data_IF_820564717546
#
_entry.id   IF_820564717546
#
_cell.length_a   1.000
_cell.length_b   1.000
_cell.length_c   1.000
_cell.angle_alpha   90.00
_cell.angle_beta   90.00
_cell.angle_gamma   90.00
#
_symmetry.space_group_name_H-M   'P 1'
#
loop_
_entity.id
_entity.type
_entity.pdbx_description
1 polymer ?
#
# COMPACT_ATOMS: atom_id res chain seq x y z
N UNK A 1 40.05 60.75 -15.43
CA UNK A 1 39.95 59.28 -15.50
C UNK A 1 38.54 58.62 -15.86
N UNK A 2 37.93 57.64 -16.53
CA UNK A 2 36.73 57.50 -16.90
C UNK A 2 36.70 56.38 -15.36
N UNK A 3 35.40 56.20 -14.49
CA UNK A 3 35.07 55.44 -13.80
C UNK A 3 34.40 54.47 -14.01
N UNK A 4 34.61 53.30 -13.79
CA UNK A 4 33.28 52.03 -14.36
C UNK A 4 32.85 51.45 -13.08
N UNK A 5 32.27 52.09 -13.40
CA UNK A 5 30.94 51.33 -12.21
C UNK A 5 30.80 49.65 -12.40
N UNK A 6 31.04 48.72 -12.09
CA UNK A 6 31.00 47.42 -12.06
C UNK A 6 29.70 46.80 -11.63
N UNK A 7 28.69 47.81 -10.96
CA UNK A 7 27.39 47.51 -10.13
C UNK A 7 27.54 46.75 -9.03
N UNK A 8 27.02 45.97 -8.93
CA UNK A 8 26.87 44.66 -7.52
C UNK A 8 27.48 43.70 -8.04
N UNK A 9 28.61 42.86 -7.95
CA UNK A 9 29.14 42.23 -8.33
C UNK A 9 28.35 40.61 -7.90
N UNK A 10 27.60 40.45 -6.58
CA UNK A 10 26.98 39.61 -5.93
C UNK A 10 25.92 40.09 -5.24
N UNK A 11 24.70 39.14 -4.91
CA UNK A 11 23.01 39.41 -4.49
C UNK A 11 23.98 39.68 -3.03
N UNK A 12 23.03 40.67 -2.48
CA UNK A 12 23.17 41.19 -1.10
C UNK A 12 21.68 40.70 -0.38
N UNK A 13 21.63 39.53 0.80
CA UNK A 13 21.18 39.49 2.20
C UNK A 13 20.54 40.98 2.85
N UNK A 14 19.39 41.00 2.65
CA UNK A 14 18.64 42.13 3.19
C UNK A 14 18.16 42.23 4.57
N UNK A 15 17.51 40.51 4.68
CA UNK A 15 16.82 40.10 5.67
C UNK A 15 15.10 40.36 5.35
N UNK A 16 14.52 40.67 6.36
CA UNK A 16 13.08 40.23 6.26
C UNK A 16 12.60 41.13 5.19
N UNK A 17 11.83 41.05 4.04
CA UNK A 17 11.00 42.29 3.59
C UNK A 17 10.32 43.43 4.19
N UNK A 18 10.70 44.48 4.00
CA UNK A 18 9.86 45.53 4.15
C UNK A 18 9.54 47.06 2.99
N UNK A 19 8.44 47.05 3.64
CA UNK A 19 7.71 47.96 2.01
C UNK A 19 7.96 49.48 2.05
N UNK A 20 8.76 49.49 3.18
CA UNK A 20 9.25 51.21 3.39
C UNK A 20 10.70 50.99 2.68
N UNK A 21 11.57 49.81 2.46
CA UNK A 21 12.63 49.35 2.31
C UNK A 21 13.08 50.21 0.43
N UNK A 22 13.76 50.63 0.85
CA UNK A 22 14.34 51.10 -1.31
C UNK A 22 15.30 49.48 -1.33
N UNK A 23 15.04 48.92 -2.33
CA UNK A 23 15.94 47.70 -2.87
C UNK A 23 16.25 48.38 -3.85
N UNK A 24 17.84 47.48 -4.74
CA UNK A 24 17.53 47.50 -6.26
C UNK A 24 18.12 46.04 -6.42
N UNK A 25 18.59 45.93 -7.89
CA UNK A 25 18.54 44.58 -8.48
C UNK A 25 19.80 43.60 -7.64
N UNK A 26 19.55 42.92 -7.44
CA UNK A 26 20.24 41.57 -6.72
C UNK A 26 20.45 41.88 -5.18
N UNK A 27 19.35 42.53 -4.63
CA UNK A 27 18.78 42.26 -3.10
C UNK A 27 18.15 41.03 -3.26
N UNK A 28 18.13 40.37 -1.95
CA UNK A 28 17.60 39.29 -1.66
C UNK A 28 16.82 39.21 -0.42
N UNK A 29 15.65 38.97 -0.03
CA UNK A 29 14.57 39.04 1.23
C UNK A 29 13.94 38.04 1.53
N UNK A 30 13.66 37.91 2.48
CA UNK A 30 12.63 37.08 2.81
C UNK A 30 10.75 37.38 3.20
N UNK A 31 10.33 36.44 2.58
CA UNK A 31 8.38 36.96 2.78
C UNK A 31 8.08 35.45 3.57
N UNK A 32 7.28 35.88 4.02
CA UNK A 32 6.40 34.18 4.61
C UNK A 32 7.05 33.13 4.60
N UNK A 33 8.35 33.26 5.06
CA UNK A 33 8.84 31.99 4.72
C UNK A 33 9.64 31.25 3.70
N UNK A 34 9.24 32.28 2.38
CA UNK A 34 10.19 32.06 0.96
C UNK A 34 11.10 33.61 0.71
N UNK A 35 12.08 32.97 -0.26
CA UNK A 35 13.01 33.69 -0.13
C UNK A 35 12.51 34.13 -1.84
N UNK A 36 13.18 35.77 -1.81
CA UNK A 36 12.91 36.48 -3.09
C UNK A 36 14.13 37.27 -3.59
N UNK A 37 14.24 37.75 -5.09
CA UNK A 37 14.99 38.51 -5.25
C UNK A 37 15.00 39.50 -5.97
N UNK A 38 15.23 40.72 -5.70
CA UNK A 38 14.88 41.78 -6.39
C UNK A 38 15.89 42.13 -7.94
N UNK A 39 14.44 42.00 -8.82
CA UNK A 39 14.57 42.07 -10.62
C UNK A 39 14.79 43.69 -10.76
N UNK A 40 13.83 44.03 -10.42
CA UNK A 40 13.69 45.38 -10.70
C UNK A 40 13.82 46.84 -9.72
N UNK A 41 14.88 47.62 -9.28
CA UNK A 41 14.78 48.61 -8.34
C UNK A 41 13.31 48.99 -7.67
N UNK A 42 12.70 48.73 -6.21
CA UNK A 42 11.47 48.78 -6.09
C UNK A 42 11.83 49.25 -4.71
N UNK A 43 10.41 50.15 -4.66
CA UNK A 43 9.84 50.86 -2.90
C UNK A 43 8.47 50.60 -2.90
N UNK A 44 7.90 50.01 -1.87
CA UNK A 44 6.73 49.60 -1.61
C UNK A 44 6.44 48.60 -2.40
N UNK A 45 6.80 47.77 -3.32
CA UNK A 45 5.83 46.62 -3.95
C UNK A 45 5.95 45.50 -3.63
N UNK A 46 4.91 44.53 -2.78
CA UNK A 46 5.35 43.40 -2.41
C UNK A 46 5.69 42.40 -3.16
N UNK A 47 6.85 41.32 -2.97
CA UNK A 47 7.51 40.47 -3.14
C UNK A 47 6.45 39.32 -4.04
N UNK A 48 5.00 39.47 -4.19
CA UNK A 48 4.56 38.50 -4.95
C UNK A 48 4.28 39.59 -6.22
N UNK A 49 4.71 40.84 -6.50
CA UNK A 49 4.64 41.31 -8.10
C UNK A 49 6.05 40.95 -8.60
N UNK A 50 6.01 40.15 -9.05
CA UNK A 50 6.62 40.00 -10.67
C UNK A 50 7.34 40.75 -11.63
N UNK A 51 6.79 41.70 -11.54
CA UNK A 51 7.64 42.83 -12.24
C UNK A 51 9.11 43.24 -11.40
N UNK A 52 8.91 43.29 -10.20
CA UNK A 52 10.21 43.31 -9.21
C UNK A 52 10.77 42.59 -8.42
N UNK A 53 10.17 41.14 -8.15
CA UNK A 53 10.35 39.90 -7.76
C UNK A 53 10.82 39.21 -8.60
N UNK A 54 12.15 38.36 -8.30
CA UNK A 54 11.75 36.33 -8.60
C UNK A 54 11.90 35.67 -7.59
N UNK A 55 10.86 34.56 -7.63
CA UNK A 55 11.37 34.06 -6.45
C UNK A 55 12.68 32.60 -6.10
N UNK A 56 13.31 33.22 -4.90
CA UNK A 56 14.36 32.15 -5.28
C UNK A 56 14.13 30.70 -4.94
N UNK A 57 13.40 31.14 -3.85
CA UNK A 57 13.38 29.83 -2.86
C UNK A 57 11.41 29.72 -2.68
N UNK A 58 10.94 28.61 -2.52
CA UNK A 58 9.90 28.26 -2.01
C UNK A 58 10.07 27.74 -0.56
N UNK A 59 8.51 28.08 0.15
CA UNK A 59 8.80 27.76 1.58
C UNK A 59 8.31 26.05 1.77
N UNK A 60 9.52 25.25 1.95
CA UNK A 60 9.07 23.91 1.72
C UNK A 60 7.39 23.24 2.18
N UNK A 61 7.14 22.29 1.98
CA UNK A 61 5.13 22.29 2.32
C UNK A 61 5.42 21.50 4.03
N UNK A 62 4.68 22.62 4.38
CA UNK A 62 4.69 22.27 5.69
C UNK A 62 4.50 20.93 6.28
N UNK A 63 5.20 20.35 6.92
CA UNK A 63 4.93 18.63 7.96
C UNK A 63 4.29 19.25 9.14
N UNK A 64 3.30 20.48 9.43
CA UNK A 64 2.68 20.53 10.71
C UNK A 64 1.05 19.87 10.19
N UNK A 65 1.17 18.91 9.19
CA UNK A 65 -0.31 18.14 9.25
C UNK A 65 0.01 17.15 10.29
N UNK A 66 0.99 16.90 10.54
CA UNK A 66 1.29 15.71 11.41
C UNK A 66 1.22 16.08 12.67
N UNK A 67 0.03 16.05 13.41
CA UNK A 67 -0.07 16.84 15.13
C UNK A 67 -0.27 15.74 15.82
N UNK A 68 -0.04 14.24 15.39
CA UNK A 68 -0.39 13.52 16.70
C UNK A 68 0.78 11.93 15.87
N UNK A 69 1.52 11.70 17.42
CA UNK A 69 2.75 10.47 17.34
C UNK A 69 2.16 9.71 16.67
N UNK A 70 2.35 9.02 15.44
CA UNK A 70 2.07 7.36 14.50
C UNK A 70 1.07 8.48 13.44
N UNK A 71 0.59 9.38 13.64
CA UNK A 71 0.46 9.99 12.15
C UNK A 71 1.59 9.44 10.73
N UNK A 72 0.76 9.18 9.40
CA UNK A 72 1.55 9.36 8.21
C UNK A 72 1.04 10.15 7.51
N UNK A 73 1.87 10.43 6.22
CA UNK A 73 1.44 11.51 5.82
C UNK A 73 1.76 11.13 3.95
N UNK A 74 0.41 10.72 3.38
CA UNK A 74 0.48 10.13 2.02
C UNK A 74 -0.29 10.83 0.84
N UNK A 75 0.23 10.63 -0.46
CA UNK A 75 -0.39 11.26 -1.30
C UNK A 75 -2.11 11.00 -1.57
N UNK A 76 -2.61 11.93 -1.29
CA UNK A 76 -4.00 11.61 -1.63
C UNK A 76 -4.63 12.27 -2.65
N UNK A 77 -5.84 12.36 -3.14
CA UNK A 77 -6.30 13.49 -4.65
C UNK A 77 -6.37 14.53 -4.70
N UNK A 78 -6.45 15.59 -3.30
CA UNK A 78 -5.44 16.95 -2.76
C UNK A 78 -4.19 17.39 -2.89
N UNK A 79 -3.64 16.34 -2.60
CA UNK A 79 -2.16 16.54 -2.52
C UNK A 79 -1.90 15.49 -0.90
N UNK A 80 -0.82 16.06 -0.80
CA UNK A 80 -0.45 15.36 0.51
C UNK A 80 -1.24 15.74 1.79
N UNK A 81 -1.83 14.16 2.36
CA UNK A 81 -2.88 14.41 2.81
C UNK A 81 -2.26 13.82 4.32
N UNK A 82 -3.06 13.98 5.29
CA UNK A 82 -2.96 13.24 6.54
C UNK A 82 -3.88 12.26 7.15
N UNK A 83 -2.96 10.78 7.43
CA UNK A 83 -3.68 9.68 8.04
C UNK A 83 -3.35 9.77 9.40
N UNK A 84 -4.43 9.95 10.23
CA UNK A 84 -4.17 9.99 11.68
C UNK A 84 -3.84 8.43 12.35
N UNK A 85 -3.04 9.00 13.40
CA UNK A 85 -2.60 7.39 13.78
C UNK A 85 -3.89 6.21 13.91
N UNK A 86 -3.88 5.27 13.43
CA UNK A 86 -4.41 4.21 13.74
C UNK A 86 -4.89 3.37 15.37
N UNK A 87 -5.75 2.84 15.39
CA UNK A 87 -5.74 2.16 17.26
C UNK A 87 -4.75 0.70 16.82
N UNK A 88 -3.95 0.11 18.21
CA UNK A 88 -3.79 -0.52 18.49
C UNK A 88 -3.74 -1.96 17.54
N UNK A 89 -2.80 -2.60 17.09
CA UNK A 89 -3.07 -3.65 16.28
C UNK A 89 -3.76 -4.09 15.21
N UNK A 90 -3.63 -2.29 14.67
CA UNK A 90 -4.33 -2.07 13.01
C UNK A 90 -2.70 -2.28 12.31
N UNK A 91 -3.11 -2.57 10.87
CA UNK A 91 -1.93 -2.53 9.96
C UNK A 91 -2.78 -1.35 8.46
N UNK A 92 -1.42 -0.60 8.12
CA UNK A 92 -1.52 0.14 7.12
C UNK A 92 -2.04 -0.89 6.02
N UNK A 93 -3.78 -0.06 5.36
CA UNK A 93 -3.72 -1.52 4.26
C UNK A 93 -4.02 0.19 2.80
N UNK A 94 -3.73 -0.77 1.83
CA UNK A 94 -3.97 -0.13 0.47
C UNK A 94 -5.63 -0.62 -0.16
N UNK A 95 -6.21 0.24 -0.30
CA UNK A 95 -7.08 0.05 -0.84
C UNK A 95 -7.33 -0.08 -2.53
N UNK A 96 -6.13 -0.05 -3.18
CA UNK A 96 -6.02 -0.05 -4.64
C UNK A 96 -5.29 1.08 -5.08
N UNK A 97 -5.16 1.29 -6.45
CA UNK A 97 -5.09 2.66 -7.03
C UNK A 97 -6.13 3.61 -7.28
N UNK A 98 -6.01 4.81 -7.18
CA UNK A 98 -7.03 5.81 -6.59
C UNK A 98 -7.39 6.19 -5.28
N UNK A 99 -7.28 5.47 -4.48
CA UNK A 99 -8.27 4.94 -3.33
C UNK A 99 -6.95 5.14 -1.74
N UNK A 100 -7.25 6.25 -1.31
CA UNK A 100 -6.82 6.27 -0.05
C UNK A 100 -6.32 4.62 0.75
N UNK A 101 -5.61 5.27 1.56
CA UNK A 101 -4.33 4.28 2.60
C UNK A 101 -5.48 4.03 3.75
N UNK A 102 -5.75 3.12 4.83
CA UNK A 102 -6.71 3.05 5.52
C UNK A 102 -6.09 2.46 6.38
N UNK A 103 -5.96 2.41 8.05
CA UNK A 103 -6.23 1.55 8.67
C UNK A 103 -6.98 0.42 8.70
N UNK A 104 -6.52 -0.60 8.74
CA UNK A 104 -7.67 -2.04 8.97
C UNK A 104 -6.83 -2.92 9.81
N UNK A 105 -7.87 -3.79 10.80
CA UNK A 105 -7.48 -4.51 11.58
C UNK A 105 -7.10 -5.40 11.27
N UNK A 106 -5.37 -6.28 11.72
CA UNK A 106 -5.20 -7.36 11.18
C UNK A 106 -5.90 -8.16 11.45
N UNK A 107 -6.33 -8.34 10.46
CA UNK A 107 -7.49 -9.59 10.27
C UNK A 107 -6.70 -11.05 10.05
N UNK A 108 -6.80 -11.56 10.86
CA UNK A 108 -6.16 -13.71 10.91
C UNK A 108 -6.94 -13.67 9.81
N UNK A 109 -6.73 -15.28 9.59
CA UNK A 109 -7.51 -16.04 8.65
C UNK A 109 -9.13 -15.77 8.60
N UNK A 110 -9.52 -15.15 7.20
CA UNK A 110 -10.63 -14.54 7.49
C UNK A 110 -11.34 -16.13 6.17
N UNK A 111 -12.39 -16.82 7.41
CA UNK A 111 -12.96 -18.47 7.18
C UNK A 111 -14.01 -18.06 6.36
N UNK A 112 -14.05 -18.67 5.38
CA UNK A 112 -15.30 -18.80 4.21
C UNK A 112 -16.52 -19.78 4.34
N UNK A 113 -17.58 -19.19 4.79
CA UNK A 113 -18.50 -20.77 5.00
C UNK A 113 -18.99 -21.21 3.42
N UNK A 114 -18.87 -22.34 3.11
CA UNK A 114 -19.25 -23.02 1.98
C UNK A 114 -20.32 -24.19 2.17
N UNK A 115 -20.99 -24.56 1.73
CA UNK A 115 -22.23 -25.45 1.43
C UNK A 115 -22.37 -26.15 -0.38
N UNK A 116 -21.77 -25.41 -1.77
CA UNK A 116 -21.82 -26.11 -2.73
C UNK A 116 -20.69 -26.19 -3.43
N UNK A 117 -20.55 -26.56 -4.41
CA UNK A 117 -19.24 -26.62 -5.41
C UNK A 117 -18.84 -25.42 -5.57
N UNK A 118 -17.52 -24.94 -5.54
CA UNK A 118 -16.72 -23.66 -5.77
C UNK A 118 -15.30 -23.57 -6.19
N UNK A 119 -14.78 -22.29 -6.89
CA UNK A 119 -13.60 -22.25 -6.83
C UNK A 119 -12.79 -21.79 -5.75
N UNK A 120 -11.55 -21.90 -5.27
CA UNK A 120 -11.26 -21.67 -4.30
C UNK A 120 -10.24 -20.66 -4.66
N UNK A 121 -10.25 -19.47 -4.37
CA UNK A 121 -8.48 -18.11 -4.49
C UNK A 121 -7.68 -18.64 -3.68
N UNK A 122 -6.54 -18.50 -4.14
CA UNK A 122 -5.29 -18.03 -3.73
C UNK A 122 -5.15 -17.29 -2.28
N UNK A 123 -4.88 -17.61 -0.87
CA UNK A 123 -4.78 -16.78 0.02
C UNK A 123 -6.17 -17.18 0.91
N UNK A 124 -7.20 -17.60 0.08
CA UNK A 124 -8.28 -18.47 0.89
C UNK A 124 -8.28 -19.40 1.40
N UNK A 125 -9.12 -19.20 2.56
CA UNK A 125 -9.94 -20.35 3.48
C UNK A 125 -11.33 -20.72 3.52
N UNK A 126 -11.44 -22.00 4.42
CA UNK A 126 -12.85 -21.76 3.48
C UNK A 126 -13.47 -23.20 5.10
N UNK A 127 -14.50 -22.62 5.43
CA UNK A 127 -15.43 -23.79 6.17
C UNK A 127 -16.19 -24.36 5.31
N UNK A 128 -16.22 -25.83 5.19
CA UNK A 128 -16.65 -26.75 4.51
C UNK A 128 -18.02 -27.19 4.82
N UNK A 129 -18.98 -27.18 4.94
CA UNK A 129 -20.40 -28.06 5.26
C UNK A 129 -20.85 -29.33 4.43
N UNK A 130 -20.47 -30.41 4.42
CA UNK A 130 -20.99 -31.22 3.16
C UNK A 130 -22.14 -32.21 4.66
N UNK A 131 -21.90 -31.72 5.17
CA UNK A 131 -23.38 -32.56 6.22
C UNK A 131 -24.77 -31.79 5.97
N UNK A 132 -24.95 -30.96 5.79
CA UNK A 132 -26.11 -30.09 5.39
C UNK A 132 -26.35 -30.47 3.87
N UNK A 133 -25.74 -30.59 2.77
CA UNK A 133 -26.07 -30.76 1.67
C UNK A 133 -25.07 -31.41 0.81
N UNK A 134 -24.39 -33.05 1.55
CA UNK A 134 -24.04 -33.57 1.05
C UNK A 134 -22.46 -33.19 0.34
N UNK A 135 -21.72 -35.05 0.01
CA UNK A 135 -20.61 -34.10 -0.56
C UNK A 135 -20.28 -33.08 -1.80
N UNK A 136 -19.76 -32.98 -1.97
CA UNK A 136 -19.12 -31.37 -2.71
C UNK A 136 -17.87 -31.22 -3.46
N UNK A 137 -17.81 -30.15 -4.30
CA UNK A 137 -16.31 -30.15 -4.87
C UNK A 137 -15.88 -28.57 -4.53
N UNK A 138 -14.61 -28.73 -4.10
CA UNK A 138 -13.62 -27.28 -3.80
C UNK A 138 -12.62 -27.85 -5.23
N UNK A 139 -12.89 -26.69 -6.33
CA UNK A 139 -11.76 -26.65 -7.47
C UNK A 139 -10.61 -25.78 -7.26
N UNK A 140 -9.24 -26.24 -6.66
CA UNK A 140 -8.26 -25.59 -6.61
C UNK A 140 -8.08 -24.53 -7.74
N UNK A 141 -7.22 -23.07 -7.70
CA UNK A 141 -6.81 -22.41 -8.73
C UNK A 141 -6.27 -23.01 -9.87
N UNK A 142 -6.22 -22.55 -11.17
CA UNK A 142 -6.26 -23.21 -12.24
C UNK A 142 -4.75 -22.81 -12.36
N UNK A 143 -4.01 -21.58 -12.19
CA UNK A 143 -2.75 -21.14 -12.58
C UNK A 143 -1.74 -20.21 -11.43
N UNK A 144 -1.43 -21.47 -10.24
CA UNK A 144 -0.91 -20.84 -8.58
C UNK A 144 0.27 -20.83 -9.20
N UNK A 145 0.82 -19.25 -8.36
CA UNK A 145 2.09 -18.97 -8.02
C UNK A 145 2.60 -20.01 -7.27
N UNK A 146 4.11 -19.87 -6.94
CA UNK A 146 4.79 -20.43 -5.91
C UNK A 146 4.55 -20.19 -4.64
N UNK A 147 4.28 -21.06 -3.26
CA UNK A 147 3.70 -20.31 -2.10
C UNK A 147 1.94 -19.93 -1.75
N UNK A 148 0.96 -19.67 -3.21
CA UNK A 148 0.20 -19.93 -3.19
C UNK A 148 -0.63 -20.95 -1.97
N UNK A 149 -1.67 -20.66 -1.71
CA UNK A 149 -2.16 -21.41 -0.46
C UNK A 149 -3.70 -21.43 -0.95
N UNK A 150 -4.05 -22.32 -0.18
CA UNK A 150 -5.86 -22.50 0.31
C UNK A 150 -6.33 -23.82 1.57
N UNK A 151 -6.75 -23.17 2.49
CA UNK A 151 -7.27 -23.56 3.78
C UNK A 151 -9.02 -24.19 3.49
N UNK A 152 -8.65 -25.12 3.97
CA UNK A 152 -10.02 -25.98 3.97
C UNK A 152 -10.26 -26.68 5.19
N UNK A 153 -11.76 -26.52 5.88
CA UNK A 153 -11.94 -26.90 7.25
C UNK A 153 -13.02 -27.70 7.08
N UNK A 154 -13.25 -28.89 7.76
CA UNK A 154 -14.55 -29.64 8.16
C UNK A 154 -15.09 -29.24 9.45
N UNK A 155 -15.53 -27.56 9.63
CA UNK A 155 -15.76 -27.68 10.94
C UNK A 155 -17.50 -27.60 11.47
N UNK A 156 -17.73 -29.41 10.84
CA UNK A 156 -19.27 -29.52 10.81
C UNK A 156 -19.02 -31.09 11.48
N UNK A 157 -18.00 -31.61 11.53
CA UNK A 157 -17.75 -32.79 11.46
C UNK A 157 -18.07 -34.38 10.66
N UNK A 158 -18.72 -33.66 9.38
CA UNK A 158 -19.10 -34.77 8.32
C UNK A 158 -18.51 -35.06 7.11
N UNK A 159 -17.01 -34.88 6.97
CA UNK A 159 -16.26 -35.31 6.18
C UNK A 159 -16.29 -36.77 6.07
N UNK A 160 -16.17 -37.57 6.74
CA UNK A 160 -16.49 -38.92 6.72
C UNK A 160 -17.37 -39.26 6.22
N UNK A 161 -18.69 -38.91 6.27
CA UNK A 161 -20.02 -39.53 6.07
C UNK A 161 -20.13 -38.63 4.70
N UNK A 162 -19.91 -37.76 4.35
CA UNK A 162 -19.95 -37.10 2.87
C UNK A 162 -18.78 -36.33 2.54
N UNK A 163 -18.01 -36.74 1.87
CA UNK A 163 -16.90 -36.48 1.27
C UNK A 163 -16.35 -35.25 0.87
N UNK A 164 -15.39 -34.52 1.16
CA UNK A 164 -15.02 -33.28 0.26
C UNK A 164 -14.03 -33.47 -0.76
N UNK A 165 -14.28 -33.38 -2.04
CA UNK A 165 -13.61 -33.63 -3.28
C UNK A 165 -12.83 -32.21 -3.46
N UNK A 166 -11.25 -32.59 -3.86
CA UNK A 166 -10.72 -31.01 -3.91
C UNK A 166 -9.49 -31.46 -5.18
N UNK A 167 -10.37 -30.94 -6.22
CA UNK A 167 -10.31 -30.71 -7.42
C UNK A 167 -9.07 -30.06 -8.29
N UNK A 168 -7.89 -30.91 -8.18
CA UNK A 168 -6.98 -30.24 -8.76
C UNK A 168 -6.73 -29.28 -9.51
N UNK A 169 -7.47 -29.29 -10.05
CA UNK A 169 -7.63 -28.30 -11.87
C UNK A 169 -6.64 -28.08 -12.94
N UNK A 170 -5.57 -29.49 -12.90
CA UNK A 170 -4.95 -29.44 -13.75
C UNK A 170 -3.29 -29.60 -13.09
N UNK A 171 -3.33 -29.52 -12.07
CA UNK A 171 -2.12 -29.59 -10.87
C UNK A 171 -2.08 -31.12 -9.92
N UNK A 172 -0.98 -31.33 -9.97
CA UNK A 172 -0.64 -32.20 -8.92
C UNK A 172 -0.87 -31.83 -7.80
N UNK A 173 -1.69 -32.36 -6.79
CA UNK A 173 -1.54 -32.60 -5.14
C UNK A 173 -1.13 -33.94 -4.82
N UNK A 174 0.07 -33.43 -4.04
CA UNK A 174 0.69 -34.75 -3.28
C UNK A 174 1.67 -35.49 -3.83
N UNK A 175 2.12 -34.63 -5.02
CA UNK A 175 2.87 -35.50 -6.31
C UNK A 175 2.00 -36.50 -7.34
N UNK A 176 0.37 -36.51 -6.97
CA UNK A 176 -0.18 -37.32 -8.01
C UNK A 176 -1.23 -36.51 -8.66
N UNK A 177 -1.44 -37.19 -10.16
CA UNK A 177 -2.43 -36.55 -11.07
C UNK A 177 -3.71 -37.03 -10.51
N UNK A 178 -4.07 -36.88 -9.59
CA UNK A 178 -5.39 -36.89 -8.85
C UNK A 178 -6.17 -36.06 -8.35
N UNK A 179 -7.37 -35.85 -7.94
CA UNK A 179 -8.04 -34.96 -7.17
C UNK A 179 -8.12 -35.60 -5.77
N UNK A 180 -8.06 -34.91 -4.12
CA UNK A 180 -7.90 -35.49 -3.11
C UNK A 180 -9.13 -35.39 -2.78
N UNK A 181 -9.54 -36.58 -2.43
CA UNK A 181 -10.43 -36.77 -1.37
C UNK A 181 -10.21 -37.02 0.11
N UNK A 182 -11.08 -35.81 0.71
CA UNK A 182 -11.29 -35.12 2.31
C UNK A 182 -12.03 -36.23 3.26
N UNK A 183 -11.80 -37.29 3.96
CA UNK A 183 -12.78 -38.40 4.41
C UNK A 183 -12.76 -38.48 6.12
N UNK A 184 -11.87 -37.11 6.63
CA UNK A 184 -11.96 -37.06 8.13
C UNK A 184 -12.27 -36.01 8.10
N UNK A 185 -13.36 -36.15 9.88
CA UNK A 185 -13.92 -35.51 10.36
C UNK A 185 -13.09 -34.61 11.01
N UNK A 186 -13.54 -33.16 10.87
CA UNK A 186 -12.78 -31.77 11.77
C UNK A 186 -11.56 -31.85 11.45
N UNK A 187 -11.14 -32.28 10.00
CA UNK A 187 -9.65 -32.38 9.61
C UNK A 187 -9.93 -30.65 9.26
N UNK A 188 -8.42 -30.22 8.88
CA UNK A 188 -8.30 -29.12 8.64
C UNK A 188 -7.23 -29.51 7.20
N UNK A 189 -7.28 -28.98 6.28
CA UNK A 189 -6.01 -29.04 5.24
C UNK A 189 -5.40 -27.73 5.31
N UNK A 190 -4.01 -27.66 4.69
CA UNK A 190 -3.79 -26.91 3.97
C UNK A 190 -2.69 -27.11 2.89
N UNK A 191 -3.39 -26.47 1.26
CA UNK A 191 -2.27 -26.64 0.81
C UNK A 191 -2.01 -25.43 0.36
N UNK A 192 -0.61 -26.11 0.14
CA UNK A 192 0.15 -25.38 -0.37
C UNK A 192 0.96 -25.34 -1.87
N UNK A 193 0.81 -24.67 -2.83
CA UNK A 193 1.85 -24.90 -4.07
C UNK A 193 3.15 -24.33 -4.24
N UNK A 194 3.55 -25.72 -5.00
CA UNK A 194 5.59 -25.10 -5.11
C UNK A 194 5.68 -25.46 -6.60
N UNK A 195 6.11 -24.65 -6.95
CA UNK A 195 7.00 -24.73 -8.76
C UNK A 195 8.11 -25.30 -8.55
N UNK A 196 9.33 -25.84 -7.68
CA UNK A 196 10.45 -26.33 -7.32
C UNK A 196 10.64 -27.21 -6.51
N UNK A 197 10.95 -28.65 -7.03
CA UNK A 197 11.30 -29.42 -6.18
C UNK A 197 11.84 -28.86 -4.50
N UNK A 198 11.62 -29.18 -3.23
CA UNK A 198 11.96 -29.26 -2.12
C UNK A 198 13.42 -30.23 -2.26
N UNK A 199 14.31 -29.63 -1.13
CA UNK A 199 15.56 -30.63 -1.15
C UNK A 199 14.90 -31.69 -0.38
N UNK A 200 13.70 -31.57 0.36
CA UNK A 200 12.70 -33.08 0.95
C UNK A 200 11.49 -33.72 0.28
N UNK A 201 11.52 -32.89 -0.63
CA UNK A 201 9.86 -33.07 -2.10
C UNK A 201 10.38 -33.21 -3.11
N UNK A 202 10.48 -34.08 -4.11
CA UNK A 202 10.80 -34.08 -5.42
C UNK A 202 9.11 -33.91 -6.21
N UNK A 203 8.43 -32.69 -5.45
CA UNK A 203 7.26 -32.77 -5.71
C UNK A 203 6.87 -31.29 -6.53
N UNK A 204 6.39 -31.10 -7.70
CA UNK A 204 5.54 -30.07 -8.16
C UNK A 204 4.11 -29.94 -7.86
N UNK A 205 3.37 -28.94 -7.43
CA UNK A 205 2.22 -29.20 -7.50
C UNK A 205 1.76 -28.54 -5.97
N UNK A 206 -0.02 -29.06 -5.76
CA UNK A 206 -0.38 -28.66 -3.93
C UNK A 206 0.17 -29.94 -3.10
N UNK A 207 1.16 -29.32 -2.26
CA UNK A 207 1.39 -30.02 -0.92
C UNK A 207 0.79 -29.66 -0.10
N UNK A 208 0.34 -30.89 1.09
CA UNK A 208 -0.20 -30.71 2.28
C UNK A 208 0.92 -30.26 3.21
N UNK A 209 0.66 -28.93 3.82
CA UNK A 209 1.55 -28.76 5.32
C UNK A 209 0.53 -28.68 6.46
#
# INVERSE_FOLDING_TARGET
MATINLGRIKPVFQGAYNGSTAYVVDDIVTFGGETFICILASTGNATSNATYWSKLAKKGDDVTQLTTHGDVLFRGSGGVERLAAGTSGNVLQTKGAAADPVWASATGINWDYKKANFTAVSGGAYICNTGEVGAFTVTLPANPSDNDYVLLADGYGKWKDANLTVARNGQNIAGEAADLTADSNYATLRLTYKTTPDVTSSYIGWVLV
#
